data_IF_172120973799
#
_entry.id   IF_172120973799
#
_cell.length_a   1.000
_cell.length_b   1.000
_cell.length_c   1.000
_cell.angle_alpha   90.00
_cell.angle_beta   90.00
_cell.angle_gamma   90.00
#
_symmetry.space_group_name_H-M   'P 1'
#
loop_
_entity.id
_entity.type
_entity.pdbx_description
1 polymer ?
#
# COMPACT_ATOMS: atom_id res chain seq x y z
N UNK A 1 17.15 12.31 -12.39
CA UNK A 1 16.82 13.11 -11.10
C UNK A 1 15.80 12.42 -10.08
N UNK A 2 15.94 11.58 -9.29
CA UNK A 2 15.45 11.36 -8.44
C UNK A 2 14.60 11.99 -7.23
N UNK A 3 13.13 12.44 -8.12
CA UNK A 3 12.65 13.28 -7.11
C UNK A 3 11.39 12.31 -5.91
N UNK A 4 12.18 11.34 -5.68
CA UNK A 4 11.33 11.13 -4.12
C UNK A 4 10.64 11.89 -3.87
N UNK A 5 9.12 11.85 -3.41
CA UNK A 5 8.34 12.95 -2.28
C UNK A 5 8.85 13.84 -1.99
N UNK A 6 8.80 14.93 -1.83
CA UNK A 6 9.79 16.00 -0.96
C UNK A 6 10.15 15.16 0.42
N UNK A 7 11.03 15.29 1.34
CA UNK A 7 12.09 14.98 1.95
C UNK A 7 12.02 13.72 2.68
N UNK A 8 11.71 12.90 1.65
CA UNK A 8 12.35 11.34 1.52
C UNK A 8 13.52 11.04 0.80
N UNK A 9 14.01 10.30 1.47
CA UNK A 9 15.42 9.84 0.84
C UNK A 9 15.60 8.15 1.10
N UNK A 10 16.10 7.17 0.20
CA UNK A 10 16.05 6.13 0.45
C UNK A 10 16.92 5.39 1.46
N UNK A 11 18.01 6.19 1.51
CA UNK A 11 19.39 5.63 2.31
C UNK A 11 19.16 6.14 3.99
N UNK A 12 18.23 7.26 4.09
CA UNK A 12 18.04 7.68 5.75
C UNK A 12 16.49 6.90 5.80
N UNK A 13 15.52 6.28 5.27
CA UNK A 13 14.49 5.48 5.76
C UNK A 13 15.26 4.18 6.33
N UNK A 14 15.86 3.78 5.12
CA UNK A 14 16.81 2.50 5.53
C UNK A 14 17.51 2.63 6.68
N UNK A 15 18.53 3.48 6.76
CA UNK A 15 19.00 3.98 8.13
C UNK A 15 18.04 4.21 9.50
N UNK A 16 16.81 4.86 9.48
CA UNK A 16 16.16 4.93 10.28
C UNK A 16 15.21 3.68 10.99
N UNK A 17 15.31 2.71 9.45
CA UNK A 17 14.48 1.80 10.17
C UNK A 17 15.26 0.67 11.03
N UNK A 18 16.85 0.26 10.26
CA UNK A 18 17.77 -0.40 11.04
C UNK A 18 17.91 -0.18 12.27
N UNK A 19 18.53 1.31 12.64
CA UNK A 19 18.17 1.95 13.94
C UNK A 19 17.24 1.25 15.42
N UNK A 20 16.02 0.87 14.38
CA UNK A 20 15.00 0.37 15.50
C UNK A 20 14.27 -1.12 14.77
N UNK A 21 15.13 -1.65 14.19
CA UNK A 21 15.18 -3.08 13.41
C UNK A 21 14.38 -4.48 14.28
N UNK A 22 14.00 -3.99 15.32
CA UNK A 22 13.58 -5.16 16.77
C UNK A 22 13.23 -4.21 18.09
N UNK A 23 12.20 -4.83 17.91
CA UNK A 23 10.99 -4.07 19.11
C UNK A 23 11.74 -4.04 20.81
N UNK A 24 12.63 -5.13 21.32
CA UNK A 24 13.53 -4.69 22.15
C UNK A 24 15.27 -3.95 21.87
N UNK A 25 15.33 -2.87 22.47
CA UNK A 25 16.30 -2.10 22.53
C UNK A 25 18.17 -2.81 22.14
N UNK A 26 17.97 -3.80 23.45
CA UNK A 26 18.99 -4.55 23.40
C UNK A 26 19.34 -5.60 21.97
N UNK A 27 18.96 -5.50 21.27
CA UNK A 27 18.80 -6.71 19.97
C UNK A 27 18.96 -5.84 19.26
N UNK A 28 18.98 -4.93 18.84
CA UNK A 28 18.83 -3.75 17.59
C UNK A 28 20.42 -3.91 16.83
N UNK A 29 21.06 -3.44 17.66
CA UNK A 29 22.43 -3.82 16.89
C UNK A 29 22.46 -5.02 16.24
N UNK A 30 22.26 -6.39 16.72
CA UNK A 30 21.92 -7.96 16.03
C UNK A 30 21.16 -8.28 15.58
N UNK A 31 19.83 -7.37 15.58
CA UNK A 31 18.86 -7.42 14.40
C UNK A 31 19.50 -6.39 12.67
N UNK A 32 20.02 -5.45 13.11
CA UNK A 32 20.95 -4.47 12.19
C UNK A 32 21.80 -5.57 11.87
N UNK A 33 22.74 -6.11 11.90
CA UNK A 33 23.53 -7.29 11.25
C UNK A 33 23.25 -8.11 10.90
N UNK A 34 22.49 -8.78 11.42
CA UNK A 34 21.31 -10.05 10.93
C UNK A 34 20.89 -9.05 9.14
N UNK A 35 20.02 -8.15 9.34
CA UNK A 35 19.38 -7.33 7.69
C UNK A 35 20.58 -7.29 7.10
N UNK A 36 21.93 -6.93 7.56
CA UNK A 36 22.97 -6.29 6.58
C UNK A 36 23.39 -7.78 5.72
N UNK A 37 23.78 -8.83 6.79
CA UNK A 37 24.30 -10.24 6.38
C UNK A 37 23.68 -10.63 5.50
N UNK A 38 22.03 -10.66 5.85
CA UNK A 38 21.60 -11.40 4.62
C UNK A 38 20.70 -10.55 2.69
N UNK A 39 21.94 -9.34 3.49
CA UNK A 39 21.70 -8.41 2.16
C UNK A 39 20.30 -8.12 2.01
N UNK A 40 19.52 -8.20 3.16
CA UNK A 40 18.18 -7.97 2.93
C UNK A 40 17.54 -6.63 2.08
N UNK A 41 17.86 -5.72 2.10
CA UNK A 41 17.77 -4.61 1.12
C UNK A 41 18.42 -4.54 -0.52
N UNK A 42 19.37 -5.19 -0.54
CA UNK A 42 20.51 -4.86 -1.53
C UNK A 42 19.65 -6.61 -2.45
N UNK A 43 18.68 -6.09 -3.45
CA UNK A 43 18.44 -6.57 -4.03
C UNK A 43 19.34 -7.13 -5.33
N UNK A 44 20.43 -6.55 -5.69
CA UNK A 44 21.21 -6.79 -6.83
C UNK A 44 22.56 -8.10 -6.32
N UNK A 45 22.29 -7.93 -5.18
CA UNK A 45 22.87 -9.58 -4.18
C UNK A 45 22.40 -10.74 -4.02
N UNK A 46 20.61 -10.56 -4.44
CA UNK A 46 20.61 -11.74 -3.91
C UNK A 46 20.04 -12.34 -5.23
N UNK A 47 19.82 -13.72 -5.60
CA UNK A 47 19.39 -14.92 -6.18
C UNK A 47 17.88 -14.47 -6.26
N UNK A 48 17.77 -14.95 -8.09
CA UNK A 48 16.29 -14.57 -8.40
C UNK A 48 15.21 -15.57 -7.87
N UNK A 49 15.49 -15.83 -6.52
CA UNK A 49 14.11 -16.79 -5.76
C UNK A 49 13.55 -16.25 -4.65
N UNK A 50 12.38 -16.50 -4.58
CA UNK A 50 11.57 -15.74 -3.50
C UNK A 50 11.96 -16.62 -2.24
N UNK A 51 12.30 -15.99 -1.46
CA UNK A 51 12.90 -16.24 0.05
C UNK A 51 11.98 -15.98 1.27
N UNK A 52 10.82 -15.08 0.79
CA UNK A 52 10.30 -14.37 2.17
C UNK A 52 9.41 -15.79 3.68
N UNK A 53 9.11 -16.58 3.21
CA UNK A 53 8.80 -17.83 3.70
C UNK A 53 10.44 -18.06 4.59
N UNK A 54 11.27 -18.43 3.98
CA UNK A 54 12.77 -18.64 4.46
C UNK A 54 13.00 -18.15 5.39
N UNK A 55 13.02 -17.01 4.93
CA UNK A 55 13.61 -15.81 5.94
C UNK A 55 13.00 -15.40 6.92
N UNK A 56 11.62 -15.69 7.20
CA UNK A 56 10.34 -15.60 8.15
C UNK A 56 10.72 -16.50 8.88
N UNK A 57 11.00 -18.14 8.79
CA UNK A 57 11.06 -19.28 9.40
C UNK A 57 12.09 -19.23 10.02
N UNK A 58 13.74 -18.37 9.16
CA UNK A 58 14.64 -18.53 9.91
C UNK A 58 14.74 -17.80 11.49
N UNK A 59 15.74 -18.17 12.47
CA UNK A 59 16.35 -17.99 13.61
C UNK A 59 17.39 -17.91 14.09
N UNK A 60 17.92 -16.57 14.52
CA UNK A 60 19.66 -16.27 14.68
C UNK A 60 19.57 -16.67 15.92
N UNK A 61 20.57 -17.18 16.75
CA UNK A 61 21.01 -17.29 18.06
C UNK A 61 22.11 -16.01 17.90
N UNK A 62 21.65 -15.00 19.28
CA UNK A 62 22.59 -14.29 19.40
C UNK A 62 22.62 -13.78 20.99
N UNK A 63 24.47 -12.79 21.06
CA UNK A 63 24.36 -12.96 22.46
C UNK A 63 23.24 -11.95 23.31
N UNK A 64 22.28 -11.24 22.81
CA UNK A 64 21.02 -10.73 23.10
C UNK A 64 20.13 -11.85 23.17
N UNK A 65 20.32 -13.12 23.25
CA UNK A 65 18.85 -14.51 22.60
C UNK A 65 18.46 -14.09 21.32
N UNK A 66 17.91 -15.29 20.83
CA UNK A 66 16.96 -15.28 19.67
C UNK A 66 16.35 -14.52 19.09
N UNK A 67 16.98 -14.21 17.85
CA UNK A 67 16.16 -13.44 17.00
C UNK A 67 15.13 -13.99 15.88
N UNK A 68 14.20 -13.68 15.49
CA UNK A 68 13.25 -14.52 14.30
C UNK A 68 12.98 -13.38 12.98
N UNK A 69 13.08 -14.31 12.14
CA UNK A 69 12.49 -13.51 11.03
C UNK A 69 11.12 -12.58 11.23
N UNK A 70 10.15 -13.22 11.68
CA UNK A 70 9.16 -12.75 12.29
C UNK A 70 9.11 -11.74 13.27
N UNK A 71 9.97 -11.98 14.50
CA UNK A 71 10.60 -9.91 15.10
C UNK A 71 10.64 -8.92 14.16
N UNK A 72 11.76 -9.49 12.65
CA UNK A 72 12.15 -8.49 12.44
C UNK A 72 10.99 -8.40 11.73
N UNK A 73 10.23 -8.85 10.37
CA UNK A 73 9.30 -8.24 10.00
C UNK A 73 8.51 -7.81 10.76
N UNK A 74 7.88 -7.87 11.68
CA UNK A 74 7.07 -7.44 12.68
C UNK A 74 7.62 -5.84 13.17
N UNK A 75 9.04 -5.87 13.11
CA UNK A 75 9.56 -4.39 13.33
C UNK A 75 9.38 -3.59 11.84
N UNK A 76 9.59 -4.20 11.15
CA UNK A 76 9.87 -3.79 9.91
C UNK A 76 8.24 -3.35 9.43
N UNK A 77 6.98 -4.12 9.36
CA UNK A 77 5.46 -3.68 9.35
C UNK A 77 4.91 -2.00 10.37
N UNK A 78 5.66 -2.27 11.71
CA UNK A 78 5.18 -1.30 12.15
C UNK A 78 6.06 0.20 12.10
N UNK A 79 7.24 0.25 11.28
CA UNK A 79 7.91 0.92 10.77
C UNK A 79 7.59 1.61 9.33
N UNK A 80 7.01 0.72 8.62
CA UNK A 80 6.61 0.98 7.58
C UNK A 80 5.01 2.27 7.22
N UNK A 81 3.85 1.37 8.53
CA UNK A 81 2.93 1.78 8.95
C UNK A 81 3.11 3.27 9.35
N UNK A 82 3.94 3.70 10.60
CA UNK A 82 4.35 4.37 11.10
C UNK A 82 4.83 5.75 9.83
N UNK A 83 5.57 5.21 8.90
CA UNK A 83 5.56 6.25 7.25
C UNK A 83 5.00 6.55 7.23
N UNK A 84 3.80 5.15 7.48
CA UNK A 84 2.39 5.88 6.04
C UNK A 84 1.49 6.95 6.91
N UNK A 85 1.67 7.18 8.27
CA UNK A 85 0.62 7.39 9.26
C UNK A 85 -0.34 6.72 9.39
N UNK A 86 -0.21 5.47 9.89
CA UNK A 86 -1.08 4.42 9.84
C UNK A 86 -2.42 4.19 9.03
N UNK A 87 -2.13 4.36 7.67
CA UNK A 87 -3.14 3.81 6.48
C UNK A 87 -2.44 3.29 5.39
N UNK A 88 -3.84 2.86 4.59
CA UNK A 88 -2.87 1.90 3.73
C UNK A 88 -2.88 2.43 2.73
N UNK A 89 -1.97 2.03 2.16
CA UNK A 89 -0.49 2.62 1.26
C UNK A 89 -1.34 2.58 -0.26
N UNK A 90 -2.57 2.05 -0.40
CA UNK A 90 -3.56 2.41 -1.62
C UNK A 90 -4.91 2.90 -1.26
N UNK A 91 -5.62 3.02 -0.34
CA UNK A 91 -6.89 3.49 -0.38
C UNK A 91 -6.97 4.24 1.33
N UNK A 92 -5.56 4.51 1.36
CA UNK A 92 -5.50 5.79 2.82
C UNK A 92 -6.82 5.37 3.85
N UNK A 93 -7.10 4.48 4.12
CA UNK A 93 -7.90 3.87 5.41
C UNK A 93 -6.87 3.29 6.53
N UNK A 94 -7.37 3.54 7.72
CA UNK A 94 -6.87 3.62 8.58
C UNK A 94 -6.42 2.39 8.77
N UNK A 95 -5.46 1.93 9.00
CA UNK A 95 -4.83 0.30 9.45
C UNK A 95 -4.85 0.34 10.96
N UNK A 96 -5.51 -0.88 11.62
CA UNK A 96 -5.91 -1.17 12.82
C UNK A 96 -4.82 -1.46 13.56
N UNK A 97 -4.61 -1.80 14.52
CA UNK A 97 -2.83 -2.63 15.04
C UNK A 97 -3.22 -3.81 15.40
N UNK A 98 -2.71 -4.77 14.56
CA UNK A 98 -2.83 -5.87 14.23
C UNK A 98 -1.84 -6.56 13.20
N UNK A 99 -1.57 -7.85 13.34
CA UNK A 99 -0.56 -7.94 12.18
C UNK A 99 -1.48 -8.04 11.05
N UNK A 100 -2.80 -9.21 11.22
CA UNK A 100 -3.56 -9.71 10.11
C UNK A 100 -4.47 -8.08 9.57
N UNK A 101 -4.35 -7.18 10.38
CA UNK A 101 -5.21 -6.13 9.31
C UNK A 101 -4.49 -5.26 8.47
N UNK A 102 -2.96 -5.79 8.98
CA UNK A 102 -1.82 -4.50 8.42
C UNK A 102 -0.36 -5.38 7.43
N UNK A 103 -0.80 -6.17 6.64
CA UNK A 103 -0.15 -7.25 6.06
C UNK A 103 1.18 -6.02 5.16
N UNK A 104 2.10 -6.60 5.29
CA UNK A 104 3.50 -6.14 4.55
C UNK A 104 2.53 -6.31 2.82
N UNK A 105 2.92 -5.23 1.85
CA UNK A 105 2.35 -5.50 0.62
C UNK A 105 3.73 -4.88 0.06
N UNK A 106 3.88 -6.15 -1.53
CA UNK A 106 4.98 -6.11 -2.00
C UNK A 106 4.57 -5.49 -3.19
N UNK A 107 4.91 -4.41 -3.62
CA UNK A 107 4.59 -3.47 -4.37
C UNK A 107 4.74 -4.17 -5.90
N UNK A 108 5.92 -4.79 -6.23
CA UNK A 108 6.16 -5.90 -7.06
C UNK A 108 6.06 -7.21 -6.71
N UNK A 109 5.18 -7.82 -7.62
CA UNK A 109 4.65 -9.49 -6.92
C UNK A 109 5.60 -10.24 -6.70
N UNK A 110 6.23 -10.63 -5.46
CA UNK A 110 7.55 -11.96 -5.39
C UNK A 110 6.89 -13.00 -6.14
N UNK A 111 6.04 -13.25 -6.83
CA UNK A 111 5.96 -14.37 -8.00
C UNK A 111 6.30 -14.12 -9.24
N UNK A 112 6.11 -12.59 -9.57
CA UNK A 112 6.48 -12.12 -11.00
C UNK A 112 7.95 -11.31 -10.92
N UNK A 113 8.67 -10.89 -9.73
CA UNK A 113 9.80 -10.36 -9.45
C UNK A 113 10.79 -10.87 -8.01
N UNK A 114 10.88 -12.07 -7.94
CA UNK A 114 11.14 -12.79 -7.02
C UNK A 114 12.64 -12.25 -5.95
N UNK A 115 13.62 -11.63 -6.89
CA UNK A 115 14.76 -10.80 -6.49
C UNK A 115 14.46 -10.01 -5.81
N UNK A 116 13.10 -9.54 -5.57
CA UNK A 116 12.73 -7.71 -5.16
C UNK A 116 11.88 -8.10 -3.79
N UNK A 117 11.55 -9.36 -3.79
CA UNK A 117 11.12 -10.27 -2.47
C UNK A 117 11.41 -9.08 -1.00
N UNK A 118 12.45 -8.87 -0.48
CA UNK A 118 12.98 -8.14 0.60
C UNK A 118 13.28 -7.02 0.48
N UNK A 119 13.23 -6.10 -0.96
CA UNK A 119 13.71 -4.78 -1.21
C UNK A 119 13.10 -4.06 -0.59
N UNK A 120 13.82 -3.11 0.79
CA UNK A 120 13.21 -1.92 1.14
C UNK A 120 11.96 -1.57 0.63
N UNK A 121 11.60 -0.62 -0.69
CA UNK A 121 11.36 0.05 -1.80
C UNK A 121 10.34 -0.81 -2.37
N UNK A 122 10.50 -2.21 -2.02
CA UNK A 122 9.27 -2.85 -2.48
C UNK A 122 8.31 -3.49 -2.01
N UNK A 123 8.67 -3.15 -0.24
CA UNK A 123 7.80 -3.34 0.40
C UNK A 123 7.21 -2.21 1.23
N UNK A 124 5.66 -2.05 1.10
CA UNK A 124 5.06 -1.22 2.07
C UNK A 124 4.00 -2.16 2.81
N UNK A 125 2.96 -1.04 3.58
CA UNK A 125 1.96 -1.73 4.46
C UNK A 125 0.40 -1.35 3.68
N UNK A 126 -0.49 -2.73 3.57
CA UNK A 126 -1.97 -2.58 2.52
C UNK A 126 -2.61 -2.94 3.96
N UNK A 127 -4.20 -2.62 3.62
CA UNK A 127 -5.15 -3.33 4.03
C UNK A 127 -5.63 -4.57 3.52
N UNK A 128 -5.61 -5.40 4.45
CA UNK A 128 -5.82 -6.83 4.31
C UNK A 128 -6.48 -6.84 2.51
N UNK A 129 -7.57 -5.98 2.46
CA UNK A 129 -8.72 -6.42 1.50
C UNK A 129 -7.59 -5.48 0.15
N UNK A 130 -6.80 -4.29 0.34
CA UNK A 130 -6.29 -3.62 -0.90
C UNK A 130 -4.90 -5.35 -1.40
N UNK A 131 -4.95 -5.18 -0.47
CA UNK A 131 -3.78 -6.55 -0.30
C UNK A 131 -4.16 -7.82 -1.50
N UNK A 132 -5.45 -8.18 -1.06
CA UNK A 132 -5.95 -9.38 -1.61
C UNK A 132 -6.34 -8.68 -3.27
N UNK A 133 -6.78 -7.64 -2.94
CA UNK A 133 -7.54 -7.61 -4.44
C UNK A 133 -6.48 -7.34 -5.50
N UNK A 134 -5.34 -6.23 -4.95
CA UNK A 134 -3.99 -6.11 -6.00
C UNK A 134 -3.19 -7.57 -6.23
N UNK A 135 -3.15 -8.73 -5.47
CA UNK A 135 -3.29 -10.02 -5.85
C UNK A 135 -3.86 -10.51 -7.06
N UNK A 136 -4.85 -10.00 -7.81
CA UNK A 136 -5.81 -10.17 -8.80
C UNK A 136 -5.26 -9.28 -9.83
N UNK A 137 -4.31 -8.76 -10.13
CA UNK A 137 -4.17 -7.08 -11.32
C UNK A 137 -2.74 -8.13 -11.41
N UNK A 138 -2.82 -7.31 -13.27
CA UNK A 138 -1.26 -7.25 -13.29
C UNK A 138 -0.02 -6.37 -12.98
N UNK A 139 0.92 -6.80 -13.16
CA UNK A 139 2.23 -5.91 -12.31
C UNK A 139 2.34 -5.09 -13.25
N UNK A 140 3.09 -3.98 -13.35
CA UNK A 140 4.02 -3.09 -14.33
C UNK A 140 4.95 -4.06 -15.33
N UNK A 141 4.35 -4.04 -16.89
CA UNK A 141 5.34 -4.61 -17.81
C UNK A 141 6.73 -3.62 -18.25
N UNK A 142 8.09 -3.90 -17.55
CA UNK A 142 9.07 -3.24 -17.43
C UNK A 142 10.14 -3.50 -19.08
N UNK A 143 9.62 -4.21 -19.55
CA UNK A 143 9.46 -4.78 -21.26
C UNK A 143 11.30 -5.04 -21.14
N UNK A 144 11.94 -5.47 -19.55
CA UNK A 144 12.94 -6.30 -19.82
C UNK A 144 13.39 -6.84 -18.12
N UNK A 145 14.21 -7.67 -18.13
CA UNK A 145 14.17 -7.98 -16.79
C UNK A 145 15.33 -7.09 -16.07
N UNK A 146 14.83 -7.18 -14.66
CA UNK A 146 15.39 -6.22 -13.70
C UNK A 146 15.90 -6.67 -12.56
N UNK A 147 17.88 -5.85 -13.11
CA UNK A 147 18.59 -6.29 -12.01
C UNK A 147 18.87 -5.64 -10.76
N UNK A 148 18.23 -4.16 -10.35
CA UNK A 148 18.29 -2.89 -10.45
C UNK A 148 16.52 -2.63 -10.07
N UNK A 149 16.64 -2.55 -8.45
CA UNK A 149 14.90 -2.09 -8.05
C UNK A 149 14.66 -0.50 -9.02
N UNK A 150 13.64 -0.81 -9.96
CA UNK A 150 13.15 0.30 -10.71
C UNK A 150 13.39 1.81 -9.90
N UNK A 151 13.52 2.65 -10.86
CA UNK A 151 13.14 4.07 -9.92
C UNK A 151 11.91 4.29 -10.40
N UNK A 152 11.57 5.93 -9.82
CA UNK A 152 10.01 6.23 -9.84
C UNK A 152 9.49 6.41 -11.48
N UNK A 153 10.58 7.02 -12.42
CA UNK A 153 10.24 6.96 -13.65
C UNK A 153 10.43 5.79 -14.73
N UNK A 154 10.83 4.58 -13.95
CA UNK A 154 10.14 3.18 -14.73
C UNK A 154 9.13 2.88 -14.74
N UNK A 155 7.99 3.14 -13.78
CA UNK A 155 6.33 3.22 -13.53
C UNK A 155 6.23 4.00 -14.68
N UNK A 156 5.28 3.47 -15.45
CA UNK A 156 4.77 4.02 -16.50
C UNK A 156 2.86 4.35 -16.71
N UNK A 157 2.77 3.01 -15.84
CA UNK A 157 1.36 2.79 -15.33
C UNK A 157 0.90 2.32 -13.79
N UNK A 158 1.28 1.38 -13.44
CA UNK A 158 1.38 0.91 -11.94
C UNK A 158 1.90 2.27 -11.16
N UNK A 159 0.51 2.64 -9.98
CA UNK A 159 1.17 3.44 -8.99
C UNK A 159 2.19 2.93 -7.77
N UNK A 160 2.94 3.41 -7.19
CA UNK A 160 4.16 2.72 -6.37
C UNK A 160 4.28 3.36 -5.10
N UNK A 161 3.74 3.04 -3.93
CA UNK A 161 3.24 3.64 -3.11
C UNK A 161 3.92 4.15 -2.03
N UNK A 162 5.42 4.14 -2.70
CA UNK A 162 6.60 4.70 -1.86
C UNK A 162 7.47 5.94 -3.02
N UNK A 163 7.36 5.47 -3.70
CA UNK A 163 7.96 6.19 -5.00
C UNK A 163 7.01 7.41 -5.49
N UNK A 164 6.01 7.46 -5.27
CA UNK A 164 5.18 8.50 -6.05
C UNK A 164 4.05 9.31 -4.65
N UNK A 165 4.09 10.67 -4.70
CA UNK A 165 3.32 11.69 -3.92
C UNK A 165 1.91 10.90 -3.85
N UNK A 166 1.05 10.61 -3.15
CA UNK A 166 -0.52 9.92 -3.03
C UNK A 166 -1.27 11.33 -3.56
N UNK A 167 -0.93 12.41 -3.01
CA UNK A 167 -1.72 13.66 -3.11
C UNK A 167 -2.03 14.29 -4.67
N UNK A 168 -0.81 13.85 -5.19
CA UNK A 168 -0.02 14.53 -6.69
C UNK A 168 -0.95 13.53 -7.60
N UNK A 169 -1.31 12.12 -6.90
CA UNK A 169 -1.55 11.08 -8.46
C UNK A 169 -3.48 10.99 -7.99
N UNK A 170 -3.64 11.07 -6.63
CA UNK A 170 -5.70 11.10 -6.53
C UNK A 170 -5.96 12.51 -6.01
N UNK A 171 -7.29 12.39 -5.90
CA UNK A 171 -8.44 12.97 -5.12
C UNK A 171 -9.33 12.49 -4.72
N UNK A 172 -10.08 11.91 -3.44
CA UNK A 172 -10.19 11.46 -2.84
C UNK A 172 -11.67 11.92 -1.85
N UNK A 173 -12.43 11.63 -1.15
CA UNK A 173 -13.37 12.20 -0.12
C UNK A 173 -14.24 10.54 0.23
N UNK A 174 -14.03 11.13 1.28
CA UNK A 174 -14.80 9.93 2.53
C UNK A 174 -16.56 10.42 2.97
N UNK A 175 -17.05 10.15 2.97
CA UNK A 175 -18.74 9.88 2.90
C UNK A 175 -18.96 9.14 4.45
N UNK A 176 -19.60 9.79 5.46
CA UNK A 176 -19.67 8.83 6.79
C UNK A 176 -20.81 9.26 7.42
N UNK A 177 -21.93 8.31 7.02
CA UNK A 177 -23.40 8.56 7.60
C UNK A 177 -23.78 7.19 8.46
N UNK A 178 -24.04 7.06 9.39
CA UNK A 178 -25.58 6.09 10.53
C UNK A 178 -24.26 4.93 10.57
N UNK A 179 -23.02 5.02 10.34
CA UNK A 179 -22.22 3.32 10.13
C UNK A 179 -22.06 2.97 8.66
N UNK A 180 -22.33 3.47 7.76
CA UNK A 180 -21.83 3.78 6.21
C UNK A 180 -20.72 4.54 6.03
N UNK A 181 -19.49 3.61 5.33
CA UNK A 181 -18.99 4.75 4.87
C UNK A 181 -18.37 4.64 3.52
N UNK A 182 -18.68 5.41 2.88
CA UNK A 182 -18.38 5.79 1.19
C UNK A 182 -17.46 6.43 0.72
N UNK A 183 -16.12 5.63 0.68
CA UNK A 183 -15.50 6.11 0.47
C UNK A 183 -15.33 6.35 -1.20
N UNK A 184 -14.71 7.77 -1.90
CA UNK A 184 -14.69 7.90 -3.50
C UNK A 184 -13.41 8.36 -4.09
N UNK A 185 -13.39 7.82 -5.02
CA UNK A 185 -11.77 7.92 -5.66
C UNK A 185 -11.61 8.07 -6.68
N UNK A 186 -10.81 9.61 -7.33
CA UNK A 186 -10.09 9.84 -8.65
C UNK A 186 -8.86 10.03 -8.71
N UNK A 187 -8.08 9.34 -9.90
CA UNK A 187 -7.08 9.44 -10.51
C UNK A 187 -7.10 10.65 -11.48
N UNK A 188 -6.20 10.96 -10.68
CA UNK A 188 -5.21 12.38 -11.75
C UNK A 188 -4.03 11.98 -12.71
N UNK A 189 -3.69 11.07 -12.40
CA UNK A 189 -2.69 10.79 -13.35
C UNK A 189 -3.02 9.35 -13.99
N UNK A 190 -2.09 8.93 -15.37
CA UNK A 190 -2.02 7.21 -15.33
C UNK A 190 -2.32 7.00 -14.28
N UNK A 191 -1.30 6.78 -13.61
CA UNK A 191 -0.88 5.77 -12.31
C UNK A 191 -2.20 6.26 -11.25
N UNK A 192 -2.88 7.28 -11.22
CA UNK A 192 -3.83 6.98 -10.08
C UNK A 192 -5.05 6.44 -11.21
N UNK A 193 -5.41 6.80 -12.44
CA UNK A 193 -6.29 6.53 -13.07
C UNK A 193 -6.19 4.90 -13.16
N UNK A 194 -5.36 4.03 -13.41
CA UNK A 194 -4.94 2.84 -13.23
C UNK A 194 -5.64 2.51 -12.12
N UNK A 195 -4.65 2.38 -10.92
CA UNK A 195 -4.86 2.28 -9.79
C UNK A 195 -6.07 1.61 -9.56
N UNK A 196 -6.89 3.09 -9.46
CA UNK A 196 -8.69 3.32 -9.31
C UNK A 196 -9.11 2.49 -10.65
N UNK A 197 -9.18 2.10 -11.87
CA UNK A 197 -9.58 0.86 -12.24
C UNK A 197 -9.20 -0.53 -12.34
N UNK A 198 -8.29 -0.76 -11.42
CA UNK A 198 -7.48 -1.94 -11.70
C UNK A 198 -8.16 -2.76 -9.90
N UNK A 199 -8.51 -2.06 -9.03
CA UNK A 199 -8.86 -2.47 -7.91
C UNK A 199 -9.20 -1.65 -6.47
N UNK A 200 -9.21 0.14 -6.60
CA UNK A 200 -9.30 0.79 -5.62
C UNK A 200 -10.68 1.10 -6.13
N UNK A 201 -11.72 1.20 -6.60
CA UNK A 201 -13.20 1.00 -6.57
C UNK A 201 -13.70 -0.20 -5.95
N UNK A 202 -13.40 -1.55 -6.64
CA UNK A 202 -13.67 -2.44 -6.01
C UNK A 202 -13.40 -2.69 -4.40
N UNK A 203 -12.31 -2.12 -3.90
CA UNK A 203 -11.78 -1.56 -2.42
C UNK A 203 -13.20 -1.28 -2.10
N UNK A 204 -13.44 0.39 -2.77
CA UNK A 204 -14.87 1.12 -2.07
C UNK A 204 -15.68 0.60 -1.74
N UNK A 205 -16.22 -0.39 -2.65
CA UNK A 205 -17.82 -1.55 -2.72
C UNK A 205 -17.07 -1.94 -1.32
N UNK A 206 -16.38 -2.57 -1.10
CA UNK A 206 -16.42 -3.65 -0.34
C UNK A 206 -16.19 -3.01 1.08
N UNK A 207 -15.54 -1.81 0.90
CA UNK A 207 -15.48 -0.63 2.47
C UNK A 207 -17.06 0.00 2.77
N UNK A 208 -17.98 0.07 1.92
CA UNK A 208 -18.94 0.14 2.04
C UNK A 208 -19.74 -0.36 2.48
N UNK A 209 -20.18 -1.95 1.74
CA UNK A 209 -20.47 -3.03 1.83
C UNK A 209 -20.53 -3.82 3.42
N UNK A 210 -19.41 -4.09 3.96
CA UNK A 210 -19.06 -3.98 4.98
C UNK A 210 -20.50 -3.58 6.05
N UNK A 211 -21.38 -2.48 6.02
CA UNK A 211 -22.22 -2.21 6.74
C UNK A 211 -23.03 -3.23 6.63
N UNK A 212 -23.83 -4.00 7.86
CA UNK A 212 -25.09 -4.68 7.53
C UNK A 212 -26.07 -4.52 7.40
N UNK A 213 -25.88 -3.48 6.63
CA UNK A 213 -27.80 -2.63 6.64
C UNK A 213 -28.10 -2.29 5.45
N UNK A 214 -26.79 -1.96 4.58
CA UNK A 214 -26.98 -1.87 3.27
C UNK A 214 -28.01 -2.24 1.90
N UNK A 215 -28.63 -1.62 1.31
CA UNK A 215 -29.61 -1.71 0.19
C UNK A 215 -28.99 -0.79 -1.28
N UNK A 216 -27.76 -0.04 -1.09
CA UNK A 216 -26.98 0.98 -1.80
C UNK A 216 -26.41 0.18 -2.55
N UNK A 217 -26.00 -1.37 -2.98
CA UNK A 217 -24.78 -2.30 -3.67
C UNK A 217 -25.27 -1.87 -4.90
N UNK A 218 -26.19 -1.34 -5.90
CA UNK A 218 -26.95 -1.16 -7.26
C UNK A 218 -26.12 0.17 -7.42
N UNK A 219 -26.91 0.93 -6.69
CA UNK A 219 -26.68 2.34 -6.23
C UNK A 219 -24.83 2.81 -6.26
N UNK A 220 -24.44 2.37 -5.82
CA UNK A 220 -22.79 2.27 -5.55
C UNK A 220 -21.97 2.03 -6.76
N UNK A 221 -22.39 0.86 -7.40
CA UNK A 221 -21.70 0.42 -8.48
C UNK A 221 -22.40 1.88 -9.88
N UNK A 222 -23.38 2.00 -9.47
CA UNK A 222 -23.82 3.44 -10.60
C UNK A 222 -22.49 4.38 -10.81
N UNK A 223 -22.52 4.64 -8.75
CA UNK A 223 -22.07 5.62 -8.85
C UNK A 223 -20.59 5.94 -9.20
N UNK A 224 -20.18 4.76 -9.00
CA UNK A 224 -18.29 4.35 -8.82
C UNK A 224 -18.10 4.27 -10.46
N UNK A 225 -18.95 3.58 -11.39
CA UNK A 225 -18.96 3.46 -12.87
C UNK A 225 -19.28 5.11 -13.13
N UNK A 226 -20.01 6.28 -12.43
CA UNK A 226 -19.45 7.58 -13.57
C UNK A 226 -18.75 8.14 -12.75
N UNK A 227 -17.73 7.99 -11.62
CA UNK A 227 -16.92 8.81 -11.64
C UNK A 227 -15.85 8.06 -12.44
N UNK A 228 -15.87 6.90 -12.86
CA UNK A 228 -15.06 5.69 -13.60
C UNK A 228 -15.01 6.70 -14.92
N UNK A 229 -15.66 6.88 -15.67
CA UNK A 229 -15.97 6.90 -16.73
C UNK A 229 -15.77 8.74 -17.53
N UNK A 230 -15.23 9.39 -16.49
CA UNK A 230 -14.88 10.78 -16.97
C UNK A 230 -13.69 11.45 -16.79
N UNK A 231 -13.27 11.64 -18.21
CA UNK A 231 -11.46 12.66 -17.95
C UNK A 231 -12.06 13.66 -17.41
N UNK A 232 -10.34 14.33 -16.70
CA UNK A 232 -9.44 15.17 -16.11
C UNK A 232 -10.45 16.23 -15.62
N UNK A 233 -11.87 16.94 -16.02
CA UNK A 233 -12.58 17.35 -15.09
C UNK A 233 -13.48 16.79 -13.98
N UNK A 234 -12.89 15.74 -13.44
CA UNK A 234 -13.01 14.70 -12.53
C UNK A 234 -13.12 15.58 -11.21
N UNK A 235 -12.24 16.31 -11.07
CA UNK A 235 -12.37 16.79 -9.17
C UNK A 235 -13.47 17.61 -9.12
N UNK A 236 -14.02 18.68 -9.97
CA UNK A 236 -15.48 19.38 -9.56
C UNK A 236 -16.58 17.94 -9.90
N UNK A 237 -16.41 17.13 -10.31
CA UNK A 237 -17.07 16.17 -10.30
C UNK A 237 -17.49 15.25 -9.23
N UNK A 238 -16.23 14.87 -8.52
CA UNK A 238 -15.96 14.49 -7.24
C UNK A 238 -17.08 14.77 -6.28
N UNK A 239 -16.86 16.44 -5.92
CA UNK A 239 -17.61 17.17 -5.94
C UNK A 239 -18.70 17.37 -5.87
N UNK A 240 -19.29 17.23 -7.13
CA UNK A 240 -20.58 17.35 -7.23
C UNK A 240 -21.22 16.01 -7.13
N UNK A 241 -20.60 14.70 -7.04
CA UNK A 241 -20.99 13.72 -6.75
C UNK A 241 -21.13 13.70 -4.94
N UNK A 242 -20.34 13.88 -4.56
CA UNK A 242 -20.69 14.32 -3.45
C UNK A 242 -21.49 14.96 -2.50
N UNK A 243 -21.87 16.11 -3.13
CA UNK A 243 -23.38 17.05 -3.38
C UNK A 243 -24.15 16.04 -3.30
N UNK A 244 -24.51 15.25 -4.40
CA UNK A 244 -25.51 14.64 -5.22
C UNK A 244 -25.75 13.59 -4.08
N UNK A 245 -25.12 12.48 -3.67
CA UNK A 245 -25.01 11.64 -3.04
C UNK A 245 -25.69 12.08 -1.28
N UNK A 246 -24.73 13.31 -0.72
CA UNK A 246 -25.48 14.15 0.36
C UNK A 246 -26.74 14.16 0.30
N UNK A 247 -26.99 14.81 -0.87
CA UNK A 247 -28.84 15.23 -1.18
C UNK A 247 -29.73 14.07 -1.18
N UNK A 248 -29.06 13.20 -1.82
CA UNK A 248 -29.94 11.88 -2.22
C UNK A 248 -29.97 11.40 -0.44
N UNK A 249 -29.07 11.21 -0.15
CA UNK A 249 -29.24 10.51 1.63
C UNK A 249 -30.01 11.80 2.58
N UNK A 250 -30.12 13.06 2.91
CA UNK A 250 -31.07 13.85 3.30
C UNK A 250 -32.09 13.70 2.75
N UNK A 251 -32.60 13.74 1.57
CA UNK A 251 -34.15 13.19 1.12
C UNK A 251 -34.49 12.24 1.72
N UNK A 252 -33.80 10.83 1.20
CA UNK A 252 -34.22 9.64 2.12
C UNK A 252 -34.21 9.27 3.15
N UNK A 253 -33.74 10.20 4.33
CA UNK A 253 -33.88 10.60 5.65
C UNK A 253 -34.85 11.49 6.00
N UNK A 254 -35.51 12.63 5.49
CA UNK A 254 -36.47 13.46 5.62
C UNK A 254 -38.02 12.94 4.59
N UNK A 255 -37.96 11.92 4.08
CA UNK A 255 -39.12 11.44 3.11
C UNK A 255 -38.91 10.76 2.10
#
# INVERSE_FOLDING_TARGET
>A
MTLLPVGRDQQVEEAQYLAKCHRRVRRRPHAAQIMQDESFFDAARRENRDVWAEFYATEWQTPAGAITGSDLMSALRDHLAELQGEQCCYCRQALLKGGNSRPIEHVLPRAEHPRFTLHFWNLAVSCERCNRLKGRTQSENFGRELVDYPGHTDFVSQYHPRLHEYDSHFKYAVIMQNGVTIPLYAGRTAHGRNLCSQFLHAAAVEITLLSPKSALHEDLSTIQKFIISHDEAAIDKLQAAQIALIEAMVKAATG
#
